data_IF_353715060428
#
_entry.id   IF_353715060428
#
_cell.length_a   1.000
_cell.length_b   1.000
_cell.length_c   1.000
_cell.angle_alpha   90.00
_cell.angle_beta   90.00
_cell.angle_gamma   90.00
#
_symmetry.space_group_name_H-M   'P 1'
#
loop_
_entity.id
_entity.type
_entity.pdbx_description
1 polymer ?
#
# COMPACT_ATOMS: atom_id res chain seq x y z
N UNK A 1 19.81 -30.55 11.65
CA UNK A 1 19.53 -29.52 10.82
C UNK A 1 20.47 -29.42 9.79
N UNK A 2 19.70 -28.59 8.89
CA UNK A 2 21.20 -28.62 8.11
C UNK A 2 21.22 -26.80 8.34
N UNK A 3 22.26 -26.31 7.82
CA UNK A 3 22.75 -24.80 8.26
C UNK A 3 21.22 -24.01 7.93
N UNK A 4 21.24 -24.11 6.37
CA UNK A 4 19.81 -23.78 5.66
C UNK A 4 18.59 -24.04 6.79
N UNK A 5 18.36 -24.63 7.21
CA UNK A 5 16.80 -25.24 7.78
C UNK A 5 17.23 -24.17 8.95
N UNK A 6 18.50 -23.97 9.67
CA UNK A 6 18.63 -23.16 11.06
C UNK A 6 18.04 -21.79 10.36
N UNK A 7 19.01 -21.33 9.68
CA UNK A 7 18.87 -19.69 9.33
C UNK A 7 17.39 -19.72 9.04
N UNK A 8 16.89 -20.36 8.23
CA UNK A 8 14.89 -19.98 7.99
C UNK A 8 14.21 -20.06 9.33
N UNK A 9 14.33 -21.10 10.01
CA UNK A 9 13.05 -21.94 11.12
C UNK A 9 13.76 -21.41 12.56
N UNK A 10 15.09 -20.82 12.72
CA UNK A 10 15.66 -20.82 14.13
C UNK A 10 15.56 -19.06 14.19
N UNK A 11 14.17 -18.80 14.85
CA UNK A 11 14.21 -17.60 15.15
C UNK A 11 15.13 -16.63 16.00
N UNK A 12 16.22 -16.23 16.00
CA UNK A 12 17.26 -15.30 16.75
C UNK A 12 17.10 -13.51 16.00
N UNK A 13 17.73 -12.61 17.20
CA UNK A 13 17.79 -11.39 16.79
C UNK A 13 18.33 -11.00 14.98
N UNK A 14 19.44 -11.85 15.05
CA UNK A 14 20.64 -11.58 13.59
C UNK A 14 19.81 -12.45 12.62
N UNK A 15 19.25 -13.79 12.50
CA UNK A 15 18.36 -14.59 11.34
C UNK A 15 17.81 -13.50 10.95
N UNK A 16 16.88 -12.74 12.33
CA UNK A 16 15.68 -12.27 12.00
C UNK A 16 15.59 -11.00 10.93
N UNK A 17 16.44 -10.37 11.14
CA UNK A 17 17.33 -9.25 11.20
C UNK A 17 17.70 -9.27 9.11
N UNK A 18 18.55 -10.11 9.11
CA UNK A 18 18.95 -10.67 7.66
C UNK A 18 17.73 -11.29 6.79
N UNK A 19 16.77 -12.14 7.39
CA UNK A 19 15.75 -12.34 6.60
C UNK A 19 14.59 -10.90 6.23
N UNK A 20 14.46 -10.19 7.18
CA UNK A 20 13.35 -9.42 7.14
C UNK A 20 14.31 -8.31 5.98
N UNK A 21 15.59 -8.11 6.28
CA UNK A 21 16.14 -7.03 5.26
C UNK A 21 16.16 -7.50 3.43
N UNK A 22 16.13 -9.13 3.75
CA UNK A 22 16.14 -9.60 2.28
C UNK A 22 14.63 -9.86 1.60
N UNK A 23 13.66 -10.51 2.71
CA UNK A 23 12.53 -10.13 1.96
C UNK A 23 12.05 -8.92 1.95
N UNK A 24 12.20 -7.87 2.44
CA UNK A 24 11.99 -6.72 2.22
C UNK A 24 12.48 -5.89 0.90
N UNK A 25 13.67 -6.15 0.47
CA UNK A 25 14.57 -5.57 -0.68
C UNK A 25 13.94 -6.54 -1.88
N UNK A 26 13.36 -7.86 -1.49
CA UNK A 26 12.98 -8.87 -2.83
C UNK A 26 11.41 -8.53 -3.07
N UNK A 27 10.56 -7.94 -2.30
CA UNK A 27 9.64 -7.48 -1.69
C UNK A 27 9.56 -6.38 -3.31
N UNK A 28 10.49 -5.38 -2.62
CA UNK A 28 10.72 -3.73 -3.59
C UNK A 28 11.06 -3.80 -4.71
N UNK A 29 11.60 -4.57 -4.93
CA UNK A 29 11.95 -5.43 -6.27
C UNK A 29 11.28 -5.99 -6.99
N UNK A 30 10.45 -7.09 -6.67
CA UNK A 30 9.10 -7.32 -6.99
C UNK A 30 7.97 -6.32 -7.24
N UNK A 31 7.82 -5.91 -6.43
CA UNK A 31 6.60 -4.58 -6.47
C UNK A 31 7.09 -3.67 -7.90
N UNK A 32 8.44 -3.49 -8.18
CA UNK A 32 8.64 -2.54 -8.78
C UNK A 32 8.68 -3.70 -10.58
N UNK A 33 8.81 -4.66 -10.15
CA UNK A 33 8.86 -5.66 -11.43
C UNK A 33 7.22 -5.52 -12.02
N UNK A 34 6.24 -6.09 -11.20
CA UNK A 34 5.09 -6.36 -11.09
C UNK A 34 4.61 -4.74 -12.10
N UNK A 35 4.95 -3.23 -11.32
CA UNK A 35 4.39 -2.47 -12.04
C UNK A 35 5.08 -1.86 -13.39
N UNK A 36 6.28 -2.39 -13.33
CA UNK A 36 6.45 -2.27 -14.98
C UNK A 36 6.52 -2.97 -16.32
N UNK A 37 6.10 -4.33 -15.97
CA UNK A 37 5.92 -5.56 -16.12
C UNK A 37 5.01 -6.02 -16.81
N UNK A 38 3.45 -6.10 -15.57
CA UNK A 38 2.45 -6.33 -15.62
C UNK A 38 1.15 -5.11 -16.27
N UNK A 39 0.81 -5.57 -16.92
CA UNK A 39 -0.16 -4.64 -17.61
C UNK A 39 -1.22 -3.69 -16.10
N UNK A 40 -1.66 -3.62 -15.98
CA UNK A 40 -2.54 -2.29 -14.78
C UNK A 40 -4.24 -2.64 -15.13
N UNK A 41 -4.53 -3.53 -14.24
CA UNK A 41 -5.92 -3.87 -13.79
C UNK A 41 -6.70 -2.71 -13.55
N UNK A 42 -8.03 -2.04 -13.81
CA UNK A 42 -8.34 -0.97 -13.37
C UNK A 42 -9.82 -1.96 -12.64
N UNK A 43 -9.48 -1.19 -11.28
CA UNK A 43 -10.88 -1.88 -10.37
C UNK A 43 -11.60 -1.13 -9.61
N UNK A 44 -11.20 -0.20 -8.60
CA UNK A 44 -12.06 1.19 -7.90
C UNK A 44 -11.14 2.14 -8.15
N UNK A 45 -10.33 2.04 -8.88
CA UNK A 45 -9.33 4.11 -9.37
C UNK A 45 -10.38 4.80 -9.63
N UNK A 46 -10.58 4.37 -10.62
CA UNK A 46 -11.53 5.06 -11.82
C UNK A 46 -13.02 6.43 -10.97
N UNK A 47 -13.74 5.05 -10.13
CA UNK A 47 -14.48 5.40 -8.84
C UNK A 47 -14.27 5.99 -7.75
N UNK A 48 -13.19 5.64 -7.00
CA UNK A 48 -12.38 7.07 -6.04
C UNK A 48 -12.13 8.00 -6.53
N UNK A 49 -11.53 8.46 -7.53
CA UNK A 49 -11.31 9.73 -8.19
C UNK A 49 -12.45 10.59 -8.86
N UNK A 50 -13.60 9.13 -9.26
CA UNK A 50 -14.76 10.32 -9.65
C UNK A 50 -15.67 10.56 -8.66
N UNK A 51 -15.88 9.88 -7.33
CA UNK A 51 -16.11 10.35 -5.93
C UNK A 51 -15.22 11.93 -5.47
N UNK A 52 -14.18 11.64 -5.20
CA UNK A 52 -13.44 12.65 -4.90
C UNK A 52 -14.12 13.98 -5.79
N UNK A 53 -13.73 13.69 -7.66
CA UNK A 53 -14.44 14.99 -7.99
C UNK A 53 -15.83 15.27 -8.05
N UNK A 54 -16.89 14.67 -6.91
CA UNK A 54 -17.85 15.18 -6.74
C UNK A 54 -17.91 16.18 -5.44
N UNK A 55 -16.88 15.36 -4.57
CA UNK A 55 -16.19 16.71 -3.13
C UNK A 55 -15.61 17.59 -4.20
N UNK A 56 -14.97 17.87 -4.60
CA UNK A 56 -14.13 18.97 -5.55
C UNK A 56 -15.28 19.65 -6.00
N UNK A 57 -16.14 19.42 -6.52
CA UNK A 57 -17.69 20.34 -7.12
C UNK A 57 -18.40 20.75 -5.75
N UNK A 58 -17.98 20.77 -4.45
CA UNK A 58 -18.98 21.26 -3.37
C UNK A 58 -19.98 20.09 -3.47
N UNK A 59 -19.62 19.28 -3.66
CA UNK A 59 -20.72 17.92 -3.10
C UNK A 59 -20.60 17.30 -1.73
N UNK A 60 -21.24 17.79 -0.17
CA UNK A 60 -20.93 17.43 0.54
C UNK A 60 -21.97 16.28 1.19
N UNK A 61 -23.23 16.39 1.03
CA UNK A 61 -23.97 15.30 1.32
C UNK A 61 -23.22 13.91 0.58
N UNK A 62 -22.75 13.09 1.41
CA UNK A 62 -22.31 11.69 1.32
C UNK A 62 -23.36 10.63 0.02
N UNK A 63 -24.94 10.83 0.42
CA UNK A 63 -25.93 9.94 0.02
C UNK A 63 -25.74 10.38 -1.29
N UNK A 64 -25.07 11.44 -1.51
CA UNK A 64 -24.91 12.35 -3.23
C UNK A 64 -23.75 11.46 -3.98
N UNK A 65 -23.01 11.40 -3.06
CA UNK A 65 -20.85 10.83 -3.82
C UNK A 65 -20.78 9.65 -4.19
N UNK A 66 -21.22 9.80 -5.47
CA UNK A 66 -20.94 8.19 -6.48
C UNK A 66 -20.16 8.00 -7.50
N UNK A 67 -19.54 7.37 -7.99
CA UNK A 67 -18.73 6.50 -9.32
C UNK A 67 -19.33 5.34 -10.35
N UNK A 68 -18.70 4.78 -10.72
CA UNK A 68 -19.42 4.28 -11.88
C UNK A 68 -19.79 2.56 -11.32
N UNK A 69 -19.00 2.33 -10.10
CA UNK A 69 -19.02 1.41 -9.43
C UNK A 69 -19.99 0.99 -8.39
N UNK A 70 -20.28 2.85 -8.37
CA UNK A 70 -21.45 2.44 -7.17
C UNK A 70 -21.36 4.16 -6.33
N UNK A 71 -22.10 4.50 -4.81
CA UNK A 71 -22.05 5.26 -3.99
C UNK A 71 -20.70 5.43 -3.38
N UNK A 72 -20.30 6.38 -2.56
CA UNK A 72 -19.14 5.93 -1.55
C UNK A 72 -19.41 5.11 -0.45
N UNK A 73 -18.82 4.11 -0.18
CA UNK A 73 -19.10 3.41 1.19
C UNK A 73 -17.77 3.44 2.21
N UNK A 74 -17.13 4.52 2.14
CA UNK A 74 -15.61 5.09 3.09
C UNK A 74 -16.45 6.26 3.83
N UNK A 75 -15.63 6.33 4.67
CA UNK A 75 -15.67 7.11 5.76
C UNK A 75 -14.67 8.35 5.01
N UNK A 76 -14.95 9.66 5.76
CA UNK A 76 -14.31 11.17 5.14
C UNK A 76 -12.73 10.82 4.78
N UNK A 77 -12.62 10.39 5.85
CA UNK A 77 -11.07 10.25 5.74
C UNK A 77 -10.67 8.92 4.15
N UNK A 78 -10.93 8.11 3.44
CA UNK A 78 -11.18 7.95 2.28
C UNK A 78 -11.02 9.34 1.43
N UNK A 79 -12.13 10.15 1.32
CA UNK A 79 -12.30 11.19 0.16
C UNK A 79 -10.93 12.32 0.50
N UNK A 80 -10.22 12.59 1.67
CA UNK A 80 -9.14 13.33 1.87
C UNK A 80 -8.08 12.66 1.55
N UNK A 81 -8.31 11.26 1.58
CA UNK A 81 -6.44 10.42 0.88
C UNK A 81 -6.73 10.77 -0.74
N UNK A 82 -7.80 10.10 -1.01
CA UNK A 82 -7.80 9.99 -2.61
C UNK A 82 -7.90 11.64 -3.51
N UNK A 83 -8.39 12.64 -2.02
CA UNK A 83 -7.97 13.90 -3.00
C UNK A 83 -6.53 14.68 -3.05
N UNK A 84 -5.97 13.73 -2.13
CA UNK A 84 -4.23 14.50 -2.16
C UNK A 84 -3.77 13.46 -3.32
N UNK A 85 -4.39 12.09 -3.67
CA UNK A 85 -3.88 11.09 -4.53
C UNK A 85 -4.34 11.81 -5.63
N UNK A 86 -5.35 12.09 -5.81
CA UNK A 86 -5.62 13.35 -7.52
C UNK A 86 -4.88 14.51 -7.38
N UNK A 87 -4.49 14.99 -6.40
CA UNK A 87 -3.92 16.11 -7.08
C UNK A 87 -2.47 15.88 -7.54
N UNK A 88 -2.05 14.84 -6.75
CA UNK A 88 -0.35 14.62 -7.27
C UNK A 88 -0.37 13.81 -8.46
N UNK A 89 -1.20 12.80 -9.04
CA UNK A 89 -1.55 12.07 -10.01
C UNK A 89 -2.19 12.39 -11.73
N UNK A 90 -2.30 13.64 -11.26
CA UNK A 90 -2.84 14.42 -12.51
C UNK A 90 -4.51 14.38 -12.55
N UNK A 91 -5.46 14.34 -11.65
CA UNK A 91 -6.30 14.51 -11.57
C UNK A 91 -6.60 12.70 -11.66
N UNK A 92 -5.74 11.46 -10.86
CA UNK A 92 -6.02 10.59 -11.27
C UNK A 92 -5.97 10.07 -12.49
N UNK A 93 -5.04 10.36 -13.89
CA UNK A 93 -4.31 10.04 -15.24
C UNK A 93 -3.18 9.40 -14.96
N UNK A 94 -2.65 9.54 -13.99
CA UNK A 94 -0.86 9.45 -14.14
C UNK A 94 -1.06 7.93 -12.77
N UNK A 95 -1.94 6.80 -13.42
CA UNK A 95 -1.32 5.48 -12.84
C UNK A 95 -0.43 5.43 -12.14
N UNK A 96 0.90 5.46 -12.95
CA UNK A 96 1.98 5.17 -12.76
C UNK A 96 2.58 5.43 -11.51
N UNK A 97 2.50 7.33 -11.65
CA UNK A 97 2.72 7.53 -10.40
C UNK A 97 1.74 6.94 -8.61
N UNK A 98 0.88 7.00 -8.78
CA UNK A 98 -0.18 6.50 -7.86
C UNK A 98 0.23 4.99 -7.52
N UNK A 99 0.71 3.87 -8.41
CA UNK A 99 1.26 2.80 -8.16
C UNK A 99 2.22 2.69 -7.22
N UNK A 100 3.19 3.79 -7.99
CA UNK A 100 4.84 3.55 -7.02
C UNK A 100 4.05 4.43 -5.00
N UNK A 101 2.82 5.26 -5.29
CA UNK A 101 3.16 5.81 -4.24
C UNK A 101 2.16 4.80 -3.19
N UNK A 102 1.56 3.51 -4.19
CA UNK A 102 1.07 2.59 -3.01
C UNK A 102 2.30 1.22 -2.77
N UNK A 103 2.63 1.35 -3.68
CA UNK A 103 4.24 0.46 -3.31
C UNK A 103 5.34 1.24 -2.57
N UNK A 104 5.70 2.41 -2.45
CA UNK A 104 6.05 2.69 -1.16
C UNK A 104 5.11 2.69 0.55
N UNK A 105 3.81 2.78 0.51
CA UNK A 105 2.85 2.96 1.57
C UNK A 105 3.06 0.94 1.71
N UNK A 106 2.93 0.68 0.99
CA UNK A 106 3.38 -1.38 1.42
C UNK A 106 4.16 -1.61 1.92
N UNK A 107 5.62 -0.91 1.27
CA UNK A 107 6.73 -1.49 1.76
C UNK A 107 7.25 -0.87 2.77
N UNK A 108 6.62 0.47 3.47
CA UNK A 108 6.40 1.00 4.49
C UNK A 108 5.98 0.40 5.95
N UNK A 109 4.30 -0.31 5.53
CA UNK A 109 3.84 -0.75 6.14
C UNK A 109 4.21 -1.96 6.81
N UNK A 110 4.93 -3.21 5.67
CA UNK A 110 5.83 -4.44 5.58
C UNK A 110 7.37 -3.79 6.92
N UNK A 111 7.87 -2.92 6.63
CA UNK A 111 8.57 -2.03 7.33
C UNK A 111 8.23 -2.11 8.36
N UNK A 112 7.35 -1.74 9.03
CA UNK A 112 6.83 -1.25 10.49
C UNK A 112 6.20 -2.53 11.27
N UNK A 113 5.67 -3.62 10.17
CA UNK A 113 5.14 -5.05 10.71
C UNK A 113 6.59 -5.64 11.17
N UNK A 114 7.29 -5.76 10.31
CA UNK A 114 8.96 -6.33 11.01
C UNK A 114 9.65 -5.70 12.14
N UNK A 115 9.62 -5.04 12.36
CA UNK A 115 10.02 -3.74 13.55
C UNK A 115 8.94 -3.69 14.75
N UNK A 116 8.02 -4.27 14.25
CA UNK A 116 7.05 -4.36 15.59
C UNK A 116 7.23 -5.96 15.60
N UNK A 117 7.53 -6.93 14.68
CA UNK A 117 8.29 -8.39 15.31
C UNK A 117 9.26 -8.52 16.21
N UNK A 118 10.10 -7.55 15.80
CA UNK A 118 11.00 -7.29 16.16
C UNK A 118 11.77 -7.09 17.91
N UNK A 119 10.30 -5.78 17.93
CA UNK A 119 9.99 -5.30 19.26
C UNK A 119 9.12 -6.08 20.46
N UNK A 120 8.58 -7.04 19.38
CA UNK A 120 7.79 -7.88 20.41
C UNK A 120 8.54 -8.92 20.95
N UNK A 121 9.71 -9.71 20.36
CA UNK A 121 10.91 -10.51 20.98
C UNK A 121 11.12 -10.16 22.20
N UNK A 122 12.08 -8.73 21.73
CA UNK A 122 12.61 -8.09 23.16
C UNK A 122 12.16 -7.84 24.31
N UNK A 123 10.57 -7.29 24.22
CA UNK A 123 9.78 -7.62 25.05
C UNK A 123 9.75 -8.88 26.16
N UNK A 124 9.50 -9.87 25.66
CA UNK A 124 9.42 -11.62 26.00
C UNK A 124 10.59 -11.83 26.78
N UNK A 125 11.83 -11.19 26.72
CA UNK A 125 13.57 -11.51 27.09
C UNK A 125 13.36 -10.75 28.63
#
# INVERSE_FOLDING_TARGET
>A
MSSFTTFLFHVNPVNFKIFASLLWIFDAILCTLVIRKVPYTEIDWSTYIQQVSCYERGIRNYSKIEGDTGPIVYPAGHIWFYLILSRITNAGKDIRTAQYIFEFLYLTSLLLVFRIYYMSYKVSL
#
